data_IF_360011396678
#
_entry.id   IF_360011396678
#
_cell.length_a   1.000
_cell.length_b   1.000
_cell.length_c   1.000
_cell.angle_alpha   90.00
_cell.angle_beta   90.00
_cell.angle_gamma   90.00
#
_symmetry.space_group_name_H-M   'P 1'
#
loop_
_entity.id
_entity.type
_entity.pdbx_description
1 polymer ?
#
# COMPACT_ATOMS: atom_id res chain seq x y z
N UNK A 1 -10.89 2.56 -1.98
CA UNK A 1 -11.25 1.54 -1.32
C UNK A 1 -10.73 0.82 -1.15
N UNK A 2 -10.53 0.17 0.12
CA UNK A 2 -9.57 -1.44 0.27
C UNK A 2 -10.71 -2.37 0.92
N UNK A 3 -10.40 -3.70 1.17
CA UNK A 3 -11.10 -4.39 1.61
C UNK A 3 -9.85 -4.72 3.42
N UNK A 4 -10.11 -4.26 4.25
CA UNK A 4 -9.04 -4.39 5.60
C UNK A 4 -9.32 -5.68 6.09
N UNK A 5 -10.38 -6.29 6.21
CA UNK A 5 -11.01 -7.53 7.01
C UNK A 5 -11.57 -8.01 6.62
N UNK A 6 -11.89 -9.41 6.69
CA UNK A 6 -12.92 -10.50 6.22
C UNK A 6 -12.92 -11.38 7.95
N UNK A 7 -14.30 -11.29 8.19
CA UNK A 7 -14.76 -11.79 9.29
C UNK A 7 -15.74 -12.92 8.92
N UNK A 8 -15.72 -14.61 8.49
CA UNK A 8 -16.47 -15.04 8.01
C UNK A 8 -17.56 -15.51 8.68
N UNK A 9 -17.17 -15.77 10.29
CA UNK A 9 -18.34 -16.33 11.35
C UNK A 9 -19.02 -15.37 11.02
N UNK A 10 -19.08 -14.14 11.25
CA UNK A 10 -20.34 -12.87 11.32
C UNK A 10 -20.41 -12.38 10.08
N UNK A 11 -19.93 -12.94 8.96
CA UNK A 11 -20.37 -12.46 7.47
C UNK A 11 -20.02 -10.77 7.57
N UNK A 12 -19.09 -10.14 8.04
CA UNK A 12 -18.22 -9.04 7.88
C UNK A 12 -17.45 -8.73 7.50
N UNK A 13 -17.79 -7.93 6.22
CA UNK A 13 -16.51 -7.08 5.32
C UNK A 13 -15.89 -5.98 5.89
N UNK A 14 -14.70 -5.63 6.26
CA UNK A 14 -14.36 -4.14 6.60
C UNK A 14 -13.91 -3.39 5.59
N UNK A 15 -14.18 -2.29 5.29
CA UNK A 15 -13.60 -1.64 3.72
C UNK A 15 -13.00 -0.03 4.50
N UNK A 16 -11.76 0.40 3.88
CA UNK A 16 -11.25 1.65 4.80
C UNK A 16 -11.49 2.47 3.17
N UNK A 17 -12.38 3.61 3.17
CA UNK A 17 -12.40 4.85 2.14
C UNK A 17 -11.07 6.09 3.01
N UNK A 18 -10.33 6.05 1.87
CA UNK A 18 -9.50 7.46 1.81
C UNK A 18 -10.81 8.65 1.58
N UNK A 19 -10.71 9.87 2.43
CA UNK A 19 -11.33 10.87 2.25
C UNK A 19 -10.19 12.25 1.87
N UNK A 20 -11.04 12.28 0.64
CA UNK A 20 -10.21 13.86 -0.14
C UNK A 20 -10.48 14.77 -0.41
N UNK A 21 -11.70 15.38 0.14
CA UNK A 21 -12.83 15.90 0.10
C UNK A 21 -14.32 15.25 -0.89
N UNK A 22 -14.99 16.38 -0.74
CA UNK A 22 -16.74 15.97 -1.30
C UNK A 22 -16.29 15.30 -2.88
N UNK A 23 -15.40 15.44 -3.45
CA UNK A 23 -15.08 14.99 -5.19
C UNK A 23 -15.19 13.47 -5.24
N UNK A 24 -15.54 12.78 -6.41
CA UNK A 24 -15.93 11.44 -6.76
C UNK A 24 -17.26 10.93 -5.78
N UNK A 25 -17.40 9.74 -5.96
CA UNK A 25 -18.89 9.07 -5.25
C UNK A 25 -18.52 8.02 -3.79
N UNK A 26 -16.81 7.40 -3.69
CA UNK A 26 -16.81 6.32 -2.96
C UNK A 26 -16.27 7.34 -1.20
N UNK A 27 -15.57 7.93 -1.38
CA UNK A 27 -15.65 8.70 0.11
C UNK A 27 -16.48 9.38 0.17
N UNK A 28 -16.94 10.62 -0.17
CA UNK A 28 -18.15 11.42 -0.18
C UNK A 28 -19.66 10.44 -0.11
N UNK A 29 -20.03 9.04 -0.49
CA UNK A 29 -20.75 7.77 -0.04
C UNK A 29 -20.25 7.87 1.62
N UNK A 30 -18.84 7.22 1.94
CA UNK A 30 -18.63 6.75 3.25
C UNK A 30 -18.57 7.70 4.43
N UNK A 31 -18.45 8.86 3.89
CA UNK A 31 -18.63 9.59 4.98
C UNK A 31 -20.25 9.97 5.63
N UNK A 32 -20.67 9.79 4.73
CA UNK A 32 -22.48 10.17 5.29
C UNK A 32 -23.01 8.97 5.59
N UNK A 33 -22.57 7.56 5.29
CA UNK A 33 -23.00 5.89 5.44
C UNK A 33 -23.77 6.04 6.58
N UNK A 34 -24.65 5.74 6.94
CA UNK A 34 -25.39 5.15 7.91
C UNK A 34 -25.91 3.74 8.25
N UNK A 35 -26.40 3.32 9.50
CA UNK A 35 -26.28 1.85 9.30
C UNK A 35 -28.09 1.41 8.76
N UNK A 36 -27.97 0.79 7.91
CA UNK A 36 -29.13 0.32 6.93
C UNK A 36 -28.32 0.50 5.71
N UNK A 37 -27.92 1.31 5.00
CA UNK A 37 -27.22 1.97 3.55
C UNK A 37 -27.22 0.24 2.88
N UNK A 38 -26.46 0.93 1.69
CA UNK A 38 -26.48 -0.48 0.92
C UNK A 38 -25.62 0.01 0.13
N UNK A 39 -24.36 -0.77 -0.09
CA UNK A 39 -23.38 -0.89 -1.17
C UNK A 39 -23.20 -1.71 -2.06
N UNK A 40 -22.71 -1.86 -3.47
CA UNK A 40 -22.80 -3.06 -4.20
C UNK A 40 -21.05 -3.45 -4.39
N UNK A 41 -20.23 -4.31 -3.50
CA UNK A 41 -19.00 -4.21 -4.08
C UNK A 41 -18.75 -5.17 -5.16
N UNK A 42 -17.75 -4.80 -5.98
CA UNK A 42 -18.29 -5.77 -6.82
C UNK A 42 -16.31 -6.53 -6.67
N UNK A 43 -16.15 -8.01 -6.65
CA UNK A 43 -14.99 -8.68 -6.22
C UNK A 43 -13.72 -8.10 -6.09
N UNK A 44 -13.06 -8.39 -5.00
CA UNK A 44 -11.76 -7.91 -4.78
C UNK A 44 -10.79 -8.65 -5.98
N UNK A 45 -9.57 -7.41 -6.30
CA UNK A 45 -8.57 -7.69 -7.38
C UNK A 45 -7.77 -8.16 -6.47
N UNK A 46 -6.66 -8.56 -6.81
CA UNK A 46 -5.36 -8.76 -5.93
C UNK A 46 -4.77 -10.24 -6.10
N UNK A 47 -3.87 -10.25 -6.03
CA UNK A 47 -2.91 -11.72 -6.67
C UNK A 47 -2.07 -12.24 -5.60
N UNK A 48 -1.32 -10.84 -5.10
CA UNK A 48 -0.42 -10.86 -4.29
C UNK A 48 -0.61 -11.13 -2.80
N UNK A 49 -0.06 -12.07 -2.30
CA UNK A 49 0.24 -13.18 -0.81
C UNK A 49 1.59 -13.10 -0.77
N UNK A 50 2.06 -12.39 0.90
CA UNK A 50 3.38 -12.46 1.77
C UNK A 50 3.53 -14.32 1.73
N UNK A 51 4.63 -14.46 1.21
CA UNK A 51 5.77 -15.76 1.41
C UNK A 51 6.31 -15.61 3.28
N UNK A 52 5.54 -16.72 3.49
CA UNK A 52 5.73 -16.84 4.94
C UNK A 52 7.53 -17.03 5.01
N UNK A 53 7.87 -17.58 4.02
CA UNK A 53 9.69 -17.83 4.38
C UNK A 53 10.63 -17.13 3.87
N UNK A 54 10.12 -15.58 3.64
CA UNK A 54 10.46 -14.95 3.49
C UNK A 54 11.83 -14.38 4.59
N UNK A 55 13.01 -13.77 3.76
CA UNK A 55 14.04 -13.84 4.98
C UNK A 55 13.69 -12.08 5.18
N UNK A 56 13.41 -11.65 4.21
CA UNK A 56 12.99 -10.09 5.07
C UNK A 56 11.78 -9.38 3.94
N UNK A 57 11.02 -8.91 4.68
CA UNK A 57 9.93 -7.92 4.16
C UNK A 57 9.74 -6.29 3.98
N UNK A 58 9.96 -5.84 2.99
CA UNK A 58 9.73 -4.22 2.96
C UNK A 58 8.04 -4.33 2.22
N UNK A 59 7.07 -3.11 3.53
CA UNK A 59 5.63 -3.38 3.00
C UNK A 59 6.13 -1.26 3.10
N UNK A 60 5.74 -0.86 1.79
CA UNK A 60 5.76 0.49 1.32
C UNK A 60 4.28 0.90 0.97
N UNK A 61 3.85 2.37 1.54
CA UNK A 61 2.31 2.37 0.85
C UNK A 61 2.84 4.11 1.51
N UNK A 62 1.41 4.80 0.49
CA UNK A 62 1.21 5.90 1.08
C UNK A 62 -0.43 5.89 1.32
N UNK A 63 -1.28 7.15 1.49
CA UNK A 63 -2.27 7.14 2.40
C UNK A 63 -3.49 6.13 1.74
N UNK A 64 -2.86 6.03 0.20
CA UNK A 64 -4.52 5.20 -0.30
C UNK A 64 -4.31 3.60 -0.25
N UNK A 65 -2.84 3.40 -0.35
CA UNK A 65 -2.52 2.23 -0.07
C UNK A 65 -2.32 1.72 1.16
N UNK A 66 -2.24 2.24 2.42
CA UNK A 66 -2.22 2.38 3.91
C UNK A 66 -2.81 1.19 4.53
N UNK A 67 -4.13 0.64 4.00
CA UNK A 67 -5.77 0.08 4.61
C UNK A 67 -4.97 -1.31 4.22
N UNK A 68 -4.57 -1.62 3.07
CA UNK A 68 -3.69 -2.45 2.02
C UNK A 68 -2.21 -3.13 2.73
N UNK A 69 -1.47 -2.13 2.74
CA UNK A 69 -0.46 -2.24 3.46
C UNK A 69 -0.33 -2.84 5.31
N UNK A 70 -1.17 -2.55 5.74
CA UNK A 70 -2.07 -3.20 7.02
C UNK A 70 -2.54 -4.35 6.92
N UNK A 71 -2.75 -4.86 5.96
CA UNK A 71 -3.59 -6.09 6.01
C UNK A 71 -2.94 -7.11 5.50
N UNK A 72 -1.48 -6.74 5.09
CA UNK A 72 0.06 -7.45 4.58
C UNK A 72 0.83 -7.22 6.07
N UNK A 73 1.05 -6.22 6.51
CA UNK A 73 1.27 -6.36 7.87
C UNK A 73 1.01 -7.54 8.70
N UNK A 74 -0.61 -7.22 8.93
CA UNK A 74 -1.41 -8.07 9.39
C UNK A 74 -1.27 -9.74 9.20
N UNK A 75 -1.05 -10.07 8.39
CA UNK A 75 -0.91 -11.37 7.59
C UNK A 75 0.62 -11.89 7.45
N UNK A 76 1.50 -11.23 7.72
CA UNK A 76 3.13 -11.90 8.29
C UNK A 76 3.12 -12.94 9.48
N UNK A 77 3.94 -14.20 9.46
CA UNK A 77 4.38 -14.60 10.15
C UNK A 77 5.08 -14.04 11.43
N UNK A 78 4.85 -14.66 12.75
CA UNK A 78 5.40 -14.02 13.91
C UNK A 78 7.14 -13.93 13.88
N UNK A 79 7.16 -14.82 12.89
CA UNK A 79 8.88 -14.66 12.95
C UNK A 79 9.22 -13.75 11.74
N UNK A 80 8.55 -12.99 10.94
CA UNK A 80 8.83 -12.19 9.88
C UNK A 80 9.97 -11.35 10.27
N UNK A 81 10.58 -10.32 9.24
CA UNK A 81 11.82 -9.42 9.83
C UNK A 81 11.54 -8.84 8.61
N UNK A 82 11.53 -7.45 8.38
CA UNK A 82 11.35 -6.54 7.75
C UNK A 82 11.05 -4.80 8.38
N UNK A 83 10.53 -4.01 7.31
CA UNK A 83 10.48 -2.71 7.70
C UNK A 83 9.03 -2.55 6.73
N UNK A 84 8.33 -1.87 7.44
CA UNK A 84 7.07 -0.85 6.96
C UNK A 84 7.24 0.52 6.44
N UNK A 85 7.39 1.25 5.92
CA UNK A 85 7.59 2.40 5.49
C UNK A 85 6.02 3.28 4.90
N UNK A 86 5.73 4.16 5.71
CA UNK A 86 4.31 4.51 5.36
C UNK A 86 4.02 5.90 5.46
N UNK A 87 3.90 6.07 4.40
CA UNK A 87 3.50 7.80 4.10
C UNK A 87 2.53 8.27 4.17
N UNK A 88 2.21 9.35 5.28
CA UNK A 88 1.03 10.05 5.45
C UNK A 88 0.99 11.36 5.43
N UNK A 89 -0.14 12.63 5.01
CA UNK A 89 -0.10 13.84 5.11
C UNK A 89 0.54 14.17 6.31
N UNK A 90 0.32 13.68 7.67
CA UNK A 90 1.02 14.09 9.01
C UNK A 90 0.51 13.62 10.27
N UNK A 91 1.40 13.68 11.20
CA UNK A 91 1.19 12.71 12.39
C UNK A 91 -0.53 11.92 13.01
N UNK A 92 -1.56 13.17 13.01
CA UNK A 92 -2.84 13.19 13.09
C UNK A 92 -3.39 11.79 12.42
N UNK A 93 -3.01 11.85 10.86
CA UNK A 93 -3.45 10.71 9.77
C UNK A 93 -2.76 9.09 9.75
N UNK A 94 -1.75 9.19 11.41
CA UNK A 94 -1.01 7.78 11.76
C UNK A 94 -2.30 6.44 12.26
N UNK A 95 -2.33 5.58 11.43
CA UNK A 95 -3.40 4.51 12.27
C UNK A 95 -2.43 3.75 12.73
N UNK A 96 -3.27 2.78 13.91
CA UNK A 96 -2.60 1.91 14.56
C UNK A 96 -2.33 0.55 13.64
N UNK A 97 -1.16 0.65 14.28
CA UNK A 97 -0.89 -0.74 13.04
C UNK A 97 0.45 -1.91 13.91
N UNK A 98 -0.43 -3.18 13.71
CA UNK A 98 -0.28 -4.54 14.60
C UNK A 98 1.22 -5.20 13.52
N UNK A 99 2.67 -5.54 14.20
CA UNK A 99 3.31 -6.13 13.19
C UNK A 99 3.95 -6.86 13.64
N UNK A 100 4.77 -8.50 13.31
CA UNK A 100 5.60 -9.24 14.17
C UNK A 100 6.60 -8.50 14.59
N UNK A 101 7.25 -8.51 16.02
CA UNK A 101 8.40 -8.00 16.49
C UNK A 101 9.25 -7.81 15.73
N UNK A 102 9.96 -8.63 14.88
CA UNK A 102 10.80 -8.42 13.67
C UNK A 102 10.82 -7.61 12.62
N UNK A 103 9.76 -6.85 12.69
CA UNK A 103 9.16 -5.26 11.56
C UNK A 103 9.28 -4.51 12.17
N UNK A 104 10.02 -3.04 12.07
CA UNK A 104 10.08 -2.35 12.03
C UNK A 104 8.79 -1.28 11.27
N UNK A 105 8.18 -0.37 11.93
CA UNK A 105 7.88 0.47 11.46
C UNK A 105 8.23 2.30 11.36
N UNK A 106 8.08 2.65 10.09
CA UNK A 106 8.19 4.12 9.83
C UNK A 106 7.11 4.79 9.56
N UNK A 107 6.99 5.97 9.59
CA UNK A 107 6.02 7.44 9.17
C UNK A 107 6.48 7.65 8.54
N UNK A 108 6.37 8.36 7.24
CA UNK A 108 6.70 9.24 6.46
C UNK A 108 5.78 10.75 6.81
N UNK A 109 6.00 11.68 6.53
CA UNK A 109 5.07 12.42 6.81
C UNK A 109 5.26 14.05 5.59
N UNK A 110 4.33 14.27 4.37
CA UNK A 110 4.46 15.07 3.58
C UNK A 110 4.63 16.34 4.09
N UNK A 111 3.71 16.55 4.72
CA UNK A 111 3.97 18.09 5.53
C UNK A 111 5.48 18.93 5.58
N UNK A 112 5.78 17.21 6.19
CA UNK A 112 8.02 17.78 6.26
C UNK A 112 8.63 17.73 5.46
N UNK A 113 7.86 17.42 3.97
CA UNK A 113 8.79 17.16 2.86
C UNK A 113 9.08 16.20 2.62
N UNK A 114 9.33 15.16 3.14
CA UNK A 114 9.78 13.63 3.19
C UNK A 114 8.72 13.19 2.15
N UNK A 115 9.66 11.89 1.13
CA UNK A 115 9.09 11.32 0.56
C UNK A 115 8.90 9.69 1.01
N UNK A 116 7.74 8.92 0.42
CA UNK A 116 7.97 7.45 0.52
C UNK A 116 9.05 6.82 -0.02
N UNK A 117 9.78 7.19 -1.21
CA UNK A 117 10.76 6.86 -2.22
C UNK A 117 12.25 7.18 -1.23
N UNK A 118 12.17 8.38 -0.44
CA UNK A 118 13.19 8.52 0.37
C UNK A 118 12.94 7.06 1.70
N UNK A 119 12.01 7.49 2.24
CA UNK A 119 12.07 6.21 3.59
C UNK A 119 12.34 5.00 2.55
N UNK A 120 12.08 4.10 2.13
CA UNK A 120 12.42 3.31 1.28
C UNK A 120 13.79 3.12 0.88
N UNK A 121 14.18 4.35 0.35
CA UNK A 121 15.98 3.80 -0.08
C UNK A 121 16.86 4.23 1.72
N UNK A 122 16.30 4.92 2.76
CA UNK A 122 16.59 4.63 4.07
C UNK A 122 16.27 3.44 4.51
N UNK A 123 15.49 2.54 4.29
CA UNK A 123 14.97 1.19 4.75
C UNK A 123 16.45 0.87 5.06
N UNK A 124 16.28 -0.13 6.39
CA UNK A 124 17.08 -1.31 7.01
C UNK A 124 17.56 -2.48 6.08
N UNK A 125 17.92 -2.48 4.77
CA UNK A 125 18.01 -3.67 3.71
C UNK A 125 18.33 -4.58 3.75
N UNK A 126 18.70 -5.44 3.73
CA UNK A 126 19.91 -6.61 3.91
C UNK A 126 20.68 -6.33 2.73
N UNK A 127 21.72 -7.34 2.91
CA UNK A 127 23.13 -6.65 2.52
C UNK A 127 22.82 -7.35 0.49
N UNK A 128 21.59 -8.39 0.52
CA UNK A 128 21.51 -8.62 -0.93
C UNK A 128 20.22 -9.16 -1.03
N UNK A 129 19.56 -9.24 -2.25
CA UNK A 129 18.77 -9.87 -2.87
C UNK A 129 17.42 -11.13 -2.01
N UNK A 130 18.53 -11.56 -1.82
CA UNK A 130 18.26 -13.35 -1.39
C UNK A 130 17.15 -13.38 -0.13
N UNK A 131 15.97 -14.03 -1.12
CA UNK A 131 14.60 -14.22 0.06
C UNK A 131 14.10 -13.28 0.60
N UNK A 132 14.57 -11.57 -0.19
CA UNK A 132 13.54 -10.18 -0.22
C UNK A 132 12.05 -10.48 -0.63
N UNK A 133 11.10 -10.04 0.09
CA UNK A 133 9.57 -9.86 -1.05
C UNK A 133 9.50 -8.02 -0.50
N UNK A 134 8.97 -7.61 -1.79
CA UNK A 134 8.67 -6.16 -1.70
C UNK A 134 6.98 -6.15 -1.88
N UNK A 135 5.87 -5.54 -1.04
CA UNK A 135 4.79 -5.12 -1.62
C UNK A 135 5.16 -3.51 -1.20
N UNK A 136 5.02 -2.67 -2.34
CA UNK A 136 5.06 -1.01 -3.21
C UNK A 136 4.11 -0.60 -3.73
N UNK A 137 2.80 -0.27 -2.59
CA UNK A 137 1.33 0.44 -3.45
C UNK A 137 1.40 1.70 -2.71
N UNK A 138 0.91 2.65 -4.28
CA UNK A 138 0.31 4.44 -3.76
C UNK A 138 0.61 5.03 -5.26
N UNK A 139 0.54 6.05 -5.24
CA UNK A 139 0.99 7.19 -5.79
C UNK A 139 1.92 7.13 -7.29
N UNK A 140 1.23 6.97 -8.53
CA UNK A 140 1.99 6.45 -9.88
C UNK A 140 3.61 6.78 -9.87
N UNK A 141 3.82 8.31 -9.85
CA UNK A 141 5.05 8.27 -9.94
C UNK A 141 6.44 7.99 -8.98
N UNK A 142 5.56 8.03 -7.47
CA UNK A 142 6.22 7.26 -6.43
C UNK A 142 6.97 6.08 -6.69
N UNK A 143 5.63 5.22 -7.65
CA UNK A 143 6.06 3.54 -7.67
C UNK A 143 7.08 3.16 -8.52
N UNK A 144 6.74 4.63 -9.35
CA UNK A 144 7.72 4.48 -11.04
C UNK A 144 9.33 4.96 -10.68
N UNK A 145 9.47 5.84 -9.81
CA UNK A 145 10.54 5.75 -8.50
C UNK A 145 10.85 5.00 -7.93
N UNK A 146 10.21 4.05 -7.08
CA UNK A 146 10.53 3.05 -6.23
C UNK A 146 11.08 1.95 -7.06
N UNK A 147 10.25 2.14 -8.57
CA UNK A 147 11.03 0.95 -9.54
C UNK A 147 12.94 1.08 -9.98
N UNK A 148 13.18 1.82 -9.74
CA UNK A 148 14.91 2.06 -10.07
C UNK A 148 15.54 1.77 -8.56
N UNK A 149 14.66 2.29 -7.73
CA UNK A 149 15.57 1.36 -6.32
C UNK A 149 15.70 0.06 -6.48
N UNK A 150 14.00 -0.20 -6.48
CA UNK A 150 13.59 -1.98 -6.87
C UNK A 150 14.86 -3.31 -7.48
N UNK A 151 14.80 -2.69 -8.64
CA UNK A 151 15.37 -3.36 -9.38
C UNK A 151 16.80 -3.05 -9.52
N UNK A 152 17.24 -1.36 -10.20
CA UNK A 152 18.44 -1.31 -10.59
C UNK A 152 19.51 -1.04 -9.69
N UNK A 153 18.91 -0.63 -7.94
CA UNK A 153 19.94 -0.71 -7.20
C UNK A 153 20.07 -1.77 -6.56
N UNK A 154 19.00 -2.27 -5.99
CA UNK A 154 18.43 -3.48 -5.03
C UNK A 154 18.70 -5.03 -5.54
N UNK A 155 18.90 -5.20 -6.81
CA UNK A 155 18.57 -6.38 -7.60
C UNK A 155 17.94 -7.43 -7.59
N UNK A 156 16.67 -6.49 -7.17
CA UNK A 156 15.51 -7.57 -6.90
C UNK A 156 14.84 -8.25 -8.22
N UNK A 157 14.64 -9.38 -8.39
CA UNK A 157 13.48 -9.78 -9.41
C UNK A 157 12.04 -9.21 -9.49
N UNK A 158 11.52 -9.35 -10.41
CA UNK A 158 9.99 -9.55 -10.52
C UNK A 158 9.25 -9.84 -10.08
N UNK A 159 9.55 -11.04 -9.64
CA UNK A 159 8.65 -12.27 -8.64
C UNK A 159 9.03 -11.96 -7.22
N UNK A 160 9.82 -11.50 -6.64
CA UNK A 160 9.95 -10.96 -5.35
C UNK A 160 8.88 -9.46 -4.95
N UNK A 161 8.75 -8.63 -6.05
CA UNK A 161 7.91 -7.40 -6.18
C UNK A 161 6.90 -6.92 -6.23
N UNK A 162 5.82 -6.95 -5.41
CA UNK A 162 4.54 -6.44 -6.19
C UNK A 162 4.13 -4.86 -5.78
N UNK A 163 4.56 -4.42 -6.96
CA UNK A 163 4.73 -2.32 -7.60
C UNK A 163 3.67 -1.96 -8.34
N UNK A 164 2.42 -1.31 -7.82
CA UNK A 164 1.17 -1.02 -8.30
C UNK A 164 0.66 0.47 -7.86
N UNK A 165 0.81 1.00 -8.89
CA UNK A 165 -0.36 2.63 -8.85
C UNK A 165 -1.71 2.48 -8.33
N UNK A 166 -1.89 2.67 -7.48
CA UNK A 166 -3.40 3.20 -6.87
C UNK A 166 -4.11 3.96 -7.27
N UNK A 167 -3.32 5.41 -7.60
CA UNK A 167 -3.75 6.91 -7.81
C UNK A 167 -2.77 7.24 -8.27
N UNK A 168 -3.18 8.75 -8.87
CA UNK A 168 -1.62 9.41 -9.83
C UNK A 168 -2.41 11.06 -9.58
N UNK A 169 -1.48 11.69 -9.09
CA UNK A 169 -2.09 12.95 -8.65
C UNK A 169 -2.17 13.98 -10.21
N UNK A 170 -3.35 14.72 -9.50
CA UNK A 170 -3.99 15.56 -10.37
C UNK A 170 -5.14 14.94 -11.86
N UNK A 171 -5.47 13.28 -11.11
CA UNK A 171 -5.87 12.74 -11.96
C UNK A 171 -7.01 12.01 -11.64
N UNK A 172 -8.78 11.78 -12.03
CA UNK A 172 -9.66 11.33 -11.42
C UNK A 172 -9.66 9.53 -11.63
N UNK A 173 -10.15 9.25 -11.39
CA UNK A 173 -10.14 7.46 -11.73
C UNK A 173 -10.52 7.00 -12.60
N UNK A 174 -11.27 7.73 -13.52
CA UNK A 174 -11.30 7.03 -14.56
C UNK A 174 -10.56 7.77 -15.82
N UNK A 175 -9.93 8.57 -15.52
CA UNK A 175 -8.34 8.76 -16.40
C UNK A 175 -7.25 7.97 -15.56
N UNK A 176 -7.20 7.88 -14.95
CA UNK A 176 -6.16 6.98 -13.85
C UNK A 176 -6.17 5.74 -14.52
N UNK A 177 -7.49 4.96 -14.91
CA UNK A 177 -7.65 3.41 -15.17
C UNK A 177 -7.60 3.09 -16.92
N UNK A 178 -7.59 4.67 -17.19
CA UNK A 178 -7.44 4.41 -18.69
C UNK A 178 -6.07 4.74 -19.21
N UNK A 179 -5.19 5.61 -18.65
CA UNK A 179 -3.89 5.69 -18.54
C UNK A 179 -3.50 4.44 -18.12
N UNK A 180 -3.65 3.21 -17.23
CA UNK A 180 -2.95 2.19 -16.88
C UNK A 180 -2.63 1.74 -18.00
N UNK A 181 -3.62 1.45 -19.11
CA UNK A 181 -3.31 0.85 -20.39
C UNK A 181 -2.16 1.51 -21.92
N UNK A 182 -1.40 2.72 -21.40
CA UNK A 182 -0.99 3.61 -22.15
C UNK A 182 0.50 3.72 -21.20
N UNK A 183 1.37 3.80 -22.30
CA UNK A 183 2.70 3.63 -21.86
C UNK A 183 3.21 5.03 -20.20
N UNK A 184 2.31 5.60 -20.15
CA UNK A 184 2.35 6.85 -19.11
C UNK A 184 1.85 6.06 -17.82
N UNK A 185 0.87 5.24 -17.87
CA UNK A 185 0.51 4.33 -16.68
C UNK A 185 1.06 2.90 -16.60
N UNK A 186 1.90 2.43 -17.29
CA UNK A 186 3.02 1.77 -17.31
C UNK A 186 4.13 2.25 -15.89
N UNK A 187 4.32 1.22 -15.10
CA UNK A 187 5.11 1.18 -14.06
C UNK A 187 6.07 -0.19 -13.91
N UNK A 188 5.71 -1.00 -14.64
CA UNK A 188 6.79 -2.39 -14.67
C UNK A 188 6.69 -2.55 -16.06
#
# INVERSE_FOLDING_TARGET
MTIRRWVPERHELWMDFVLHGDTGHAGPWAARAEPGDRIIALGPGGKWVPDPDAAWTLVAADDAAVPAALAVLESLPASARGEAVLEVGSPPDVLPVTVPAGVAVRWVFREEGASLAEGVRDAGWPAGPEGVQVFAHGEREAMKALREELFARRGLDRGQVSLSGYWARGRTEDVFQAEKKLPIGQIL
#
